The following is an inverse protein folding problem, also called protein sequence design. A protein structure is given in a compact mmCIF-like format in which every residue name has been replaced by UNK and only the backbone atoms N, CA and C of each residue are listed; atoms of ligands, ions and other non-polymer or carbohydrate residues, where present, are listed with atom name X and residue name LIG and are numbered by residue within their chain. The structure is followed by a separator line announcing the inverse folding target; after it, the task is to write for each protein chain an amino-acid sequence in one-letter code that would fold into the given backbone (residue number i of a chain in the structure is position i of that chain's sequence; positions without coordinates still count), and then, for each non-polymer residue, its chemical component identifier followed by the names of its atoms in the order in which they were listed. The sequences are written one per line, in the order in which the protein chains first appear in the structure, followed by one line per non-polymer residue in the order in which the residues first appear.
data_IF_116725487463
#
_entry.id   IF_116725487463
#
_cell.length_a   1.000
_cell.length_b   1.000
_cell.length_c   1.000
_cell.angle_alpha   90.00
_cell.angle_beta   90.00
_cell.angle_gamma   90.00
#
_symmetry.space_group_name_H-M   'P 1'
#
loop_
_entity.id
_entity.type
_entity.pdbx_description
1 polymer ?
#
# COMPACT_ATOMS: atom_id res chain seq x y z
N UNK A 1 -58.50 -1.31 -9.07
CA UNK A 1 -58.26 -1.45 -7.76
C UNK A 1 -57.81 -0.47 -7.00
N UNK A 2 -58.46 0.37 -5.96
CA UNK A 2 -58.51 1.21 -5.83
C UNK A 2 -57.25 1.20 -4.76
N UNK A 3 -55.89 1.99 -4.92
CA UNK A 3 -54.98 2.23 -3.83
C UNK A 3 -55.30 3.18 -3.11
N UNK A 4 -55.05 3.02 -1.44
CA UNK A 4 -55.51 3.75 -0.91
C UNK A 4 -54.71 4.90 -0.35
N UNK A 5 -54.91 6.19 -0.25
CA UNK A 5 -54.09 7.69 -0.06
C UNK A 5 -53.46 6.90 1.33
N UNK A 6 -51.97 7.18 1.63
CA UNK A 6 -51.76 7.16 3.01
C UNK A 6 -50.40 8.42 3.11
N UNK A 7 -50.97 9.36 3.82
CA UNK A 7 -50.55 10.86 3.98
C UNK A 7 -49.31 10.40 4.65
N UNK A 8 -48.68 10.80 4.15
CA UNK A 8 -46.98 10.84 5.06
C UNK A 8 -47.20 12.74 5.04
N UNK A 9 -46.84 12.79 6.66
CA UNK A 9 -46.60 13.66 7.17
C UNK A 9 -45.20 14.07 6.63
N UNK A 10 -45.16 15.55 6.44
CA UNK A 10 -44.16 16.65 6.24
C UNK A 10 -43.30 16.62 7.80
N UNK A 11 -42.08 16.29 8.15
CA UNK A 11 -41.70 16.81 9.11
C UNK A 11 -40.18 16.15 8.36
N UNK A 12 -39.54 16.68 7.42
CA UNK A 12 -38.06 16.08 6.96
C UNK A 12 -36.71 17.15 7.36
N UNK A 13 -36.40 16.17 8.75
CA UNK A 13 -35.07 16.96 9.59
C UNK A 13 -33.70 16.95 8.51
N UNK A 14 -33.52 17.70 7.49
CA UNK A 14 -32.63 17.94 6.75
C UNK A 14 -30.99 17.69 7.35
N UNK A 15 -30.46 16.91 8.13
CA UNK A 15 -29.09 16.32 8.60
C UNK A 15 -28.26 15.89 7.09
N UNK A 16 -27.56 17.29 6.51
CA UNK A 16 -26.57 16.64 5.85
C UNK A 16 -25.27 15.61 6.33
N UNK A 17 -25.45 14.36 6.34
CA UNK A 17 -24.52 13.73 6.21
C UNK A 17 -23.25 14.06 5.45
N UNK A 18 -22.38 14.60 5.71
CA UNK A 18 -21.05 14.53 4.96
C UNK A 18 -20.58 12.96 4.96
N UNK A 19 -20.66 12.60 4.00
CA UNK A 19 -20.05 11.08 3.89
C UNK A 19 -18.12 11.65 3.46
N UNK A 20 -17.63 11.57 5.10
CA UNK A 20 -16.13 12.14 4.79
C UNK A 20 -15.10 11.10 4.06
N UNK A 21 -15.26 10.67 3.02
CA UNK A 21 -14.05 9.56 2.27
C UNK A 21 -12.88 9.58 3.43
N UNK A 22 -12.37 8.43 3.30
CA UNK A 22 -11.00 7.81 4.24
C UNK A 22 -9.72 8.44 3.12
N UNK A 23 -8.72 10.00 3.37
CA UNK A 23 -8.03 9.79 2.56
C UNK A 23 -7.18 8.67 2.67
N UNK A 24 -6.64 7.94 2.48
CA UNK A 24 -5.48 6.70 2.02
C UNK A 24 -4.59 7.50 1.60
N UNK A 25 -3.86 7.65 2.31
CA UNK A 25 -2.24 8.00 2.03
C UNK A 25 -1.15 6.85 1.35
N UNK A 26 -0.72 7.06 0.10
CA UNK A 26 -0.08 6.01 0.29
C UNK A 26 1.36 6.05 0.65
N UNK A 27 1.75 5.05 1.08
CA UNK A 27 3.11 5.02 2.23
C UNK A 27 4.02 4.82 1.31
N UNK A 28 5.17 6.20 1.50
CA UNK A 28 6.01 6.13 0.19
C UNK A 28 7.37 6.04 0.78
N UNK A 29 7.70 4.82 0.38
CA UNK A 29 9.52 4.44 0.92
C UNK A 29 10.18 4.50 0.56
N UNK A 30 11.52 4.95 0.85
CA UNK A 30 12.70 5.18 0.06
C UNK A 30 14.34 3.55 0.56
N UNK A 31 14.62 3.56 -0.72
CA UNK A 31 15.80 2.40 -0.47
C UNK A 31 16.57 2.90 0.67
N UNK A 32 17.40 2.72 1.61
CA UNK A 32 17.98 3.34 2.47
C UNK A 32 19.50 2.39 3.02
N UNK A 33 19.93 1.21 1.50
CA UNK A 33 20.73 0.29 1.82
C UNK A 33 22.37 1.55 2.49
N UNK A 34 22.72 1.12 3.28
CA UNK A 34 23.46 1.84 4.04
C UNK A 34 25.41 1.50 3.35
N UNK A 35 25.34 0.61 2.49
CA UNK A 35 26.57 -0.06 2.14
C UNK A 35 26.63 0.98 0.33
N UNK A 36 26.03 1.93 0.03
CA UNK A 36 26.11 2.14 -1.36
C UNK A 36 25.96 1.54 -2.60
N UNK A 37 25.84 -0.08 -2.46
CA UNK A 37 25.12 -0.97 -3.36
C UNK A 37 23.99 -0.81 -3.91
N UNK A 38 23.16 -1.30 -4.85
CA UNK A 38 22.43 -1.10 -5.19
C UNK A 38 21.62 -2.54 -4.75
N UNK A 39 20.38 -2.60 -4.07
CA UNK A 39 19.54 -3.41 -3.36
C UNK A 39 18.93 -4.60 -4.34
N UNK A 40 19.38 -5.89 -3.99
CA UNK A 40 18.69 -6.85 -4.55
C UNK A 40 17.15 -6.83 -4.44
N UNK A 41 16.56 -6.79 -6.23
CA UNK A 41 15.51 -7.56 -5.73
C UNK A 41 15.09 -9.21 -6.08
N UNK A 42 13.81 -9.91 -5.62
CA UNK A 42 14.06 -11.14 -5.41
C UNK A 42 12.30 -11.54 -6.22
N UNK A 43 12.38 -12.72 -6.43
CA UNK A 43 11.32 -13.73 -6.01
C UNK A 43 11.18 -14.06 -5.35
N UNK A 44 9.73 -14.65 -5.20
CA UNK A 44 9.92 -15.35 -3.58
C UNK A 44 10.05 -16.49 -3.27
N UNK A 45 11.01 -17.55 -4.47
CA UNK A 45 11.81 -18.13 -4.03
C UNK A 45 13.48 -18.00 -4.12
N UNK A 46 13.45 -16.44 -3.90
CA UNK A 46 14.77 -15.57 -3.07
C UNK A 46 15.65 -15.83 -4.53
N UNK A 47 15.68 -15.65 -5.88
CA UNK A 47 16.28 -15.75 -6.60
C UNK A 47 16.50 -14.14 -6.93
N UNK A 48 17.28 -13.60 -6.82
CA UNK A 48 17.88 -12.62 -7.69
C UNK A 48 17.47 -12.24 -9.14
N UNK A 49 16.26 -10.78 -9.47
CA UNK A 49 15.37 -11.05 -10.71
C UNK A 49 15.64 -9.26 -10.30
N UNK A 50 16.70 -8.47 -10.09
CA UNK A 50 16.35 -7.07 -10.01
C UNK A 50 17.74 -6.67 -9.46
N UNK A 51 17.50 -4.72 -9.18
CA UNK A 51 18.30 -3.94 -8.38
C UNK A 51 17.59 -3.52 -8.32
N UNK A 52 17.53 -2.68 -6.75
CA UNK A 52 16.81 -0.93 -7.10
C UNK A 52 18.15 -0.16 -6.49
N UNK A 53 18.52 1.50 -7.25
CA UNK A 53 19.35 2.26 -6.67
C UNK A 53 19.10 2.74 -5.27
N UNK A 54 19.88 2.79 -4.38
CA UNK A 54 20.08 3.71 -3.27
C UNK A 54 19.09 5.08 -3.63
N UNK A 55 18.16 5.15 -2.54
CA UNK A 55 17.21 6.67 -2.43
C UNK A 55 16.35 6.39 -3.73
N UNK A 56 15.93 4.88 -4.31
CA UNK A 56 15.17 4.67 -5.01
C UNK A 56 13.44 4.54 -4.18
N UNK A 57 12.59 5.75 -4.89
CA UNK A 57 10.83 5.56 -3.74
C UNK A 57 10.06 4.11 -4.20
N UNK A 58 9.70 3.39 -3.42
CA UNK A 58 8.80 2.44 -3.27
C UNK A 58 7.47 2.43 -2.66
N UNK A 59 6.80 1.56 -3.42
CA UNK A 59 5.28 1.50 -2.45
C UNK A 59 5.15 0.22 -1.78
N UNK A 60 5.35 0.29 -0.32
CA UNK A 60 4.99 -1.02 0.23
C UNK A 60 3.65 -1.58 -0.23
N UNK A 61 3.89 -3.26 -0.72
CA UNK A 61 2.29 -3.83 -1.00
C UNK A 61 2.21 -5.15 0.37
N UNK A 62 2.77 -6.00 0.27
CA UNK A 62 3.18 -6.67 1.38
C UNK A 62 4.32 -6.98 2.39
N UNK A 63 4.15 -7.39 3.25
CA UNK A 63 5.35 -7.57 4.07
C UNK A 63 5.34 -9.22 4.85
N UNK A 64 6.32 -9.89 4.29
CA UNK A 64 6.87 -11.10 4.96
C UNK A 64 8.19 -11.58 5.68
N UNK A 65 7.71 -12.64 6.22
CA UNK A 65 9.18 -12.95 7.30
C UNK A 65 9.46 -14.52 6.36
N UNK A 66 10.18 -15.05 6.44
CA UNK A 66 11.03 -15.91 5.80
C UNK A 66 11.58 -17.36 6.87
N UNK A 67 12.03 -18.27 6.69
CA UNK A 67 12.16 -19.77 7.88
C UNK A 67 13.21 -19.13 8.82
N UNK A 68 14.12 -18.10 8.36
CA UNK A 68 14.91 -17.78 8.70
C UNK A 68 15.10 -16.72 9.94
N UNK A 69 13.48 -16.19 9.75
CA UNK A 69 13.11 -14.79 10.79
C UNK A 69 14.00 -13.66 10.08
N UNK A 70 13.99 -13.73 8.74
CA UNK A 70 14.21 -12.04 7.90
C UNK A 70 13.09 -11.98 7.99
N UNK A 71 13.19 -10.18 7.86
CA UNK A 71 11.69 -9.44 7.14
C UNK A 71 11.88 -9.28 5.75
N UNK A 72 10.80 -9.15 5.38
CA UNK A 72 10.83 -9.03 3.44
C UNK A 72 9.57 -7.58 3.73
N UNK A 73 9.88 -7.27 2.30
CA UNK A 73 8.96 -6.42 1.73
C UNK A 73 8.61 -6.72 0.14
N UNK A 74 7.15 -6.70 0.00
CA UNK A 74 7.25 -6.77 -1.81
C UNK A 74 6.74 -5.45 -1.79
N UNK A 75 7.38 -4.65 -2.96
CA UNK A 75 7.70 -3.79 -3.43
C UNK A 75 6.98 -3.08 -4.58
N UNK A 76 6.40 -1.94 -5.16
CA UNK A 76 5.59 -1.47 -6.46
C UNK A 76 6.82 -0.40 -6.82
N UNK A 77 7.00 0.57 -7.58
CA UNK A 77 7.13 1.33 -8.38
C UNK A 77 5.59 2.27 -7.91
N UNK A 78 6.13 4.05 -8.12
CA UNK A 78 5.24 4.64 -8.06
C UNK A 78 4.06 4.30 -9.25
N UNK A 79 2.66 4.92 -9.26
CA UNK A 79 1.88 4.26 -10.49
C UNK A 79 1.55 2.54 -10.45
N UNK A 80 2.01 1.80 -9.46
CA UNK A 80 1.73 0.42 -8.90
C UNK A 80 1.94 -0.58 -9.85
N UNK A 81 3.04 -0.14 -10.56
CA UNK A 81 3.99 -1.40 -11.03
C UNK A 81 4.76 -2.28 -10.29
N UNK A 82 4.98 -3.76 -9.86
CA UNK A 82 5.19 -4.66 -8.77
C UNK A 82 6.66 -4.84 -9.73
N UNK A 83 7.09 -5.01 -8.87
CA UNK A 83 8.71 -5.01 -8.75
C UNK A 83 9.52 -6.25 -7.90
N UNK A 84 9.08 -6.96 -6.56
CA UNK A 84 9.65 -7.96 -6.19
C UNK A 84 9.89 -7.65 -4.82
N UNK A 85 10.30 -8.62 -4.09
CA UNK A 85 10.78 -8.65 -2.82
C UNK A 85 12.40 -7.66 -2.46
N UNK A 86 12.10 -7.02 -1.72
CA UNK A 86 13.13 -6.93 -0.87
C UNK A 86 13.38 -7.02 0.65
N UNK A 87 14.76 -6.59 1.23
CA UNK A 87 15.15 -6.90 2.73
C UNK A 87 14.53 -5.73 3.23
N UNK A 88 13.28 -6.36 3.91
CA UNK A 88 12.16 -4.77 4.76
C UNK A 88 13.78 -3.55 5.94
N UNK A 89 14.61 -4.10 6.10
CA UNK A 89 15.89 -3.51 6.89
C UNK A 89 16.03 -2.11 5.76
N UNK A 90 16.41 -2.75 4.70
CA UNK A 90 17.21 -1.78 3.80
C UNK A 90 15.56 -0.56 3.25
N UNK A 91 15.03 -0.79 3.76
CA UNK A 91 13.82 0.26 3.14
C UNK A 91 13.14 1.10 4.27
N UNK A 92 12.91 2.57 4.42
CA UNK A 92 12.52 3.51 5.27
C UNK A 92 11.69 4.58 4.70
N UNK A 93 10.26 4.10 5.44
CA UNK A 93 8.72 4.54 5.33
C UNK A 93 8.85 5.65 5.83
N UNK A 94 8.10 7.25 5.34
CA UNK A 94 8.00 8.23 5.49
C UNK A 94 6.47 8.54 5.52
#
# INVERSE_FOLDING_TARGET
MKVKEMLIGFATFGAACGVVAPAHAELHCMVTDPTGTPLNVRAANKNIIGKLANGAIVIPKLNGTDPSGKAWVFVAEPGGKEIGWVYREFVTCH
#
